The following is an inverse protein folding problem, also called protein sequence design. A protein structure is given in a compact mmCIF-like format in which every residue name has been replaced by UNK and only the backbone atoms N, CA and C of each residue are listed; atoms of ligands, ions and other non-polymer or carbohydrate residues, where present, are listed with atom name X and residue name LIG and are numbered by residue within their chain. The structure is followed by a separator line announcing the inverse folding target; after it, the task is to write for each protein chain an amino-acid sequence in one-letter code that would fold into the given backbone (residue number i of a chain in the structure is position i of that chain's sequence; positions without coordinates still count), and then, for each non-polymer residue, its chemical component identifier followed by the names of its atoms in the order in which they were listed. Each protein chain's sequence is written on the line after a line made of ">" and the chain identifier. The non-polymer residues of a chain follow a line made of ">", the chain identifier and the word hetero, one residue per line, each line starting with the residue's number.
data_IF_264915784747
#
_entry.id   IF_264915784747
#
_cell.length_a   1.000
_cell.length_b   1.000
_cell.length_c   1.000
_cell.angle_alpha   90.00
_cell.angle_beta   90.00
_cell.angle_gamma   90.00
#
_symmetry.space_group_name_H-M   'P 1'
#
loop_
_entity.id
_entity.type
_entity.pdbx_description
1 polymer ?
#
# COMPACT_ATOMS: atom_id res chain seq x y z
N UNK A 1 -69.46 -3.71 27.21
CA UNK A 1 -70.20 -2.52 26.42
C UNK A 1 -69.25 -2.84 25.25
N UNK A 2 -69.96 -3.29 23.82
CA UNK A 2 -68.76 -3.47 22.68
C UNK A 2 -67.96 -1.91 22.27
N UNK A 3 -66.58 -1.75 22.40
CA UNK A 3 -66.46 -0.73 21.73
C UNK A 3 -65.55 -1.30 20.76
N UNK A 4 -66.24 -0.57 19.38
CA UNK A 4 -64.88 -1.05 18.32
C UNK A 4 -64.29 -0.05 18.24
N UNK A 5 -62.81 0.03 17.85
CA UNK A 5 -61.84 0.82 17.06
C UNK A 5 -61.18 0.07 16.10
N UNK A 6 -61.83 1.27 15.32
CA UNK A 6 -61.36 1.19 13.76
C UNK A 6 -60.13 0.83 13.06
N UNK A 7 -59.67 -0.10 12.49
CA UNK A 7 -58.44 -0.68 11.95
C UNK A 7 -58.17 1.02 10.63
N UNK A 8 -57.11 2.08 11.38
CA UNK A 8 -56.80 3.11 10.29
C UNK A 8 -55.45 2.67 9.22
N UNK A 9 -55.60 2.05 8.17
CA UNK A 9 -54.55 1.26 7.32
C UNK A 9 -53.95 2.93 7.09
N UNK A 10 -52.47 2.75 7.84
CA UNK A 10 -51.74 3.75 7.23
C UNK A 10 -50.62 3.06 6.68
N UNK A 11 -50.86 3.47 5.37
CA UNK A 11 -50.04 3.52 3.80
C UNK A 11 -49.17 3.99 4.63
N UNK A 12 -47.86 3.63 4.75
CA UNK A 12 -46.60 3.95 4.49
C UNK A 12 -45.82 3.69 3.43
N UNK A 13 -45.92 4.89 2.54
CA UNK A 13 -45.47 4.61 1.53
C UNK A 13 -43.79 4.44 1.53
N UNK A 14 -43.73 3.01 1.13
CA UNK A 14 -41.95 2.93 1.27
C UNK A 14 -41.22 4.16 0.47
N UNK A 15 -41.41 5.28 0.15
CA UNK A 15 -39.88 6.23 -0.56
C UNK A 15 -38.91 5.31 0.00
N UNK A 16 -38.50 4.03 -0.40
CA UNK A 16 -36.81 3.97 -0.61
C UNK A 16 -35.84 5.13 -1.09
N UNK A 17 -35.74 6.25 -0.17
CA UNK A 17 -34.52 7.09 -0.37
C UNK A 17 -33.96 6.61 0.81
N UNK A 18 -32.80 5.64 0.21
CA UNK A 18 -31.87 4.96 0.89
C UNK A 18 -31.28 4.36 0.32
N UNK A 19 -29.85 4.93 -0.74
CA UNK A 19 -28.97 4.43 -1.04
C UNK A 19 -27.98 4.81 -1.80
N UNK A 20 -28.80 6.32 -1.94
CA UNK A 20 -27.29 7.17 -2.53
C UNK A 20 -26.12 7.38 -2.17
N UNK A 21 -26.57 7.41 -0.99
CA UNK A 21 -25.63 8.14 0.15
C UNK A 21 -23.90 6.87 -0.44
N UNK A 22 -24.49 5.70 0.18
CA UNK A 22 -23.77 4.64 0.11
C UNK A 22 -23.07 4.48 -1.15
N UNK A 23 -23.72 4.43 -2.37
CA UNK A 23 -22.76 4.59 -3.56
C UNK A 23 -22.02 5.65 -3.75
N UNK A 24 -22.52 6.84 -3.33
CA UNK A 24 -21.41 7.89 -3.36
C UNK A 24 -20.07 7.94 -2.54
N UNK A 25 -20.36 7.50 -1.41
CA UNK A 25 -19.21 7.05 -0.17
C UNK A 25 -17.82 5.65 -0.93
N UNK A 26 -18.49 5.23 -1.38
CA UNK A 26 -17.72 3.79 -2.07
C UNK A 26 -17.29 4.07 -3.01
N UNK A 27 -17.96 5.23 -4.04
CA UNK A 27 -17.44 5.52 -5.51
C UNK A 27 -16.02 6.79 -4.79
N UNK A 28 -16.04 7.95 -4.10
CA UNK A 28 -15.55 8.78 -3.65
C UNK A 28 -14.41 7.84 -2.97
N UNK A 29 -14.10 6.87 -2.08
CA UNK A 29 -13.24 6.11 -1.67
C UNK A 29 -12.45 5.15 -2.34
N UNK A 30 -13.16 4.69 -3.92
CA UNK A 30 -12.46 4.36 -4.87
C UNK A 30 -11.73 4.89 -6.16
N UNK A 31 -12.10 6.13 -6.10
CA UNK A 31 -11.56 7.31 -6.98
C UNK A 31 -9.84 7.47 -6.18
N UNK A 32 -10.55 8.05 -4.95
CA UNK A 32 -9.70 8.58 -3.99
C UNK A 32 -8.19 7.09 -3.81
N UNK A 33 -8.43 5.98 -3.58
CA UNK A 33 -7.63 5.11 -3.57
C UNK A 33 -6.83 4.62 -5.16
N UNK A 34 -7.61 5.19 -5.78
CA UNK A 34 -6.95 5.07 -7.78
C UNK A 34 -5.92 6.07 -7.77
N UNK A 35 -6.62 7.48 -7.08
CA UNK A 35 -5.24 8.65 -7.48
C UNK A 35 -4.25 8.37 -6.21
N UNK A 36 -4.53 7.71 -5.06
CA UNK A 36 -3.67 7.82 -4.31
C UNK A 36 -2.04 6.67 -4.55
N UNK A 37 -3.13 5.59 -5.15
CA UNK A 37 -2.07 4.62 -5.78
C UNK A 37 -1.23 5.25 -6.75
N UNK A 38 -2.12 5.85 -7.89
CA UNK A 38 -1.05 6.19 -8.63
C UNK A 38 0.03 7.49 -8.26
N UNK A 39 -0.21 8.30 -7.71
CA UNK A 39 0.78 9.18 -7.01
C UNK A 39 1.74 8.09 -6.07
N UNK A 40 1.64 7.22 -5.58
CA UNK A 40 2.75 5.98 -5.20
C UNK A 40 3.23 5.57 -6.05
N UNK A 41 2.05 4.83 -7.02
CA UNK A 41 3.10 4.59 -8.40
C UNK A 41 4.01 5.56 -8.74
N UNK A 42 4.05 6.53 -9.33
CA UNK A 42 4.79 7.41 -10.19
C UNK A 42 6.07 7.85 -9.14
N UNK A 43 5.62 8.25 -7.87
CA UNK A 43 6.64 8.62 -6.52
C UNK A 43 7.76 7.18 -6.94
N UNK A 44 7.33 6.14 -7.12
CA UNK A 44 8.24 4.64 -6.80
C UNK A 44 9.19 4.58 -7.98
N UNK A 45 8.38 5.01 -9.23
CA UNK A 45 9.09 4.80 -10.32
C UNK A 45 9.95 5.68 -10.29
N UNK A 46 9.96 7.02 -9.60
CA UNK A 46 11.36 8.22 -9.65
C UNK A 46 12.18 7.85 -8.50
N UNK A 47 11.82 6.77 -7.65
CA UNK A 47 12.92 6.43 -6.89
C UNK A 47 13.65 4.95 -7.26
N UNK A 48 13.18 4.65 -8.02
CA UNK A 48 14.08 3.15 -8.56
C UNK A 48 15.24 3.73 -9.27
N UNK A 49 15.75 3.27 -9.73
CA UNK A 49 17.37 3.92 -10.49
C UNK A 49 16.95 3.22 -11.83
N UNK A 50 16.47 3.47 -13.35
CA UNK A 50 15.94 3.29 -14.16
C UNK A 50 16.71 2.59 -15.09
N UNK A 51 17.82 1.65 -14.01
CA UNK A 51 18.69 0.24 -15.18
C UNK A 51 18.23 -0.60 -14.37
N UNK A 52 17.26 -0.40 -13.03
CA UNK A 52 16.74 -1.63 -12.89
C UNK A 52 15.23 -1.85 -13.59
N UNK A 53 15.02 -2.41 -14.19
CA UNK A 53 13.72 -3.02 -15.13
C UNK A 53 12.97 -3.77 -14.74
N UNK A 54 13.11 -5.00 -13.29
CA UNK A 54 12.09 -5.74 -13.09
C UNK A 54 11.97 -5.59 -11.51
N UNK A 55 10.71 -5.63 -11.26
CA UNK A 55 10.50 -5.18 -9.93
C UNK A 55 8.84 -4.57 -9.45
N UNK A 56 8.33 -5.16 -8.03
CA UNK A 56 6.84 -5.35 -8.05
C UNK A 56 6.67 -4.33 -6.68
N UNK A 57 5.69 -3.38 -6.48
CA UNK A 57 5.58 -2.54 -5.88
C UNK A 57 3.77 -3.17 -4.97
N UNK A 58 4.04 -3.35 -3.41
CA UNK A 58 3.21 -3.46 -2.28
C UNK A 58 2.50 -2.08 -2.11
N UNK A 59 1.46 -2.41 -1.45
CA UNK A 59 0.06 -1.65 -0.97
C UNK A 59 0.81 -0.25 -0.31
N UNK A 60 1.68 -0.59 0.58
CA UNK A 60 2.02 -0.09 1.58
C UNK A 60 3.53 0.63 0.98
N UNK A 61 3.75 0.55 -0.11
CA UNK A 61 5.05 1.45 -0.79
C UNK A 61 6.36 0.68 -0.46
N UNK A 62 6.08 -0.87 -0.13
CA UNK A 62 7.03 -2.01 -0.04
C UNK A 62 7.43 -2.05 -1.74
N UNK A 63 8.40 -2.17 -2.00
CA UNK A 63 8.88 -2.33 -3.64
C UNK A 63 10.23 -3.84 -3.34
N UNK A 64 10.21 -4.54 -4.11
CA UNK A 64 11.28 -5.24 -4.54
C UNK A 64 11.80 -5.56 -5.64
N UNK A 65 12.79 -5.25 -6.02
CA UNK A 65 13.68 -5.45 -7.09
C UNK A 65 14.37 -6.44 -7.34
N UNK A 66 14.25 -6.92 -8.65
CA UNK A 66 15.22 -8.12 -9.14
C UNK A 66 16.20 -8.06 -10.33
N UNK A 67 17.65 -8.53 -9.50
CA UNK A 67 18.45 -8.22 -10.59
C UNK A 67 18.80 -9.00 -12.16
N UNK A 68 18.37 -10.40 -11.66
CA UNK A 68 17.44 -10.95 -12.95
C UNK A 68 16.73 -12.49 -12.44
N UNK A 69 15.55 -11.96 -13.44
CA UNK A 69 14.18 -12.52 -13.58
C UNK A 69 14.54 -13.58 -14.52
N UNK A 70 15.58 -14.23 -14.77
CA UNK A 70 15.61 -15.27 -16.24
C UNK A 70 15.08 -16.84 -15.49
N UNK A 71 15.34 -17.16 -14.39
CA UNK A 71 15.38 -18.23 -13.57
C UNK A 71 13.79 -18.08 -13.11
N UNK A 72 13.27 -17.11 -13.01
CA UNK A 72 11.92 -16.66 -12.33
C UNK A 72 10.59 -17.00 -12.97
N UNK A 73 10.10 -18.05 -12.88
CA UNK A 73 8.77 -18.65 -13.57
C UNK A 73 7.60 -17.51 -13.56
N UNK A 74 7.51 -16.86 -12.22
CA UNK A 74 6.39 -15.77 -12.41
C UNK A 74 6.93 -15.07 -11.12
N UNK A 75 6.90 -13.87 -11.46
CA UNK A 75 7.68 -12.56 -10.42
C UNK A 75 6.78 -12.29 -9.21
N UNK A 76 5.59 -12.31 -9.72
CA UNK A 76 4.52 -12.09 -8.27
C UNK A 76 4.52 -13.05 -7.34
N UNK A 77 4.48 -14.24 -7.68
CA UNK A 77 5.14 -15.48 -6.46
C UNK A 77 6.12 -15.63 -6.09
N UNK A 78 7.12 -15.14 -6.49
CA UNK A 78 8.40 -14.40 -6.16
C UNK A 78 8.42 -13.41 -5.50
N UNK A 79 7.93 -12.52 -5.30
CA UNK A 79 7.69 -11.63 -4.60
C UNK A 79 7.01 -11.83 -3.33
N UNK A 80 5.81 -12.30 -3.56
CA UNK A 80 5.09 -12.67 -2.08
C UNK A 80 5.82 -13.39 -1.66
N UNK A 81 6.50 -14.31 -2.30
CA UNK A 81 7.26 -15.20 -1.10
C UNK A 81 8.33 -14.57 -0.36
N UNK A 82 9.39 -13.49 -0.92
CA UNK A 82 9.65 -12.95 -0.57
C UNK A 82 9.22 -11.99 0.51
N UNK A 83 7.75 -11.49 0.31
CA UNK A 83 7.37 -10.64 0.86
C UNK A 83 7.13 -11.00 2.30
N UNK A 84 6.67 -12.77 2.33
CA UNK A 84 6.33 -13.03 3.39
C UNK A 84 7.91 -13.80 4.35
N UNK A 85 8.53 -14.00 3.34
CA UNK A 85 10.19 -14.54 4.29
C UNK A 85 10.68 -12.82 5.17
N UNK A 86 10.47 -11.87 4.06
CA UNK A 86 11.15 -10.64 4.88
C UNK A 86 10.75 -9.24 5.09
N UNK A 87 9.10 -9.18 4.93
CA UNK A 87 8.07 -7.97 5.33
C UNK A 87 8.09 -8.12 6.78
N UNK A 88 7.59 -9.09 7.47
CA UNK A 88 7.84 -9.24 8.91
C UNK A 88 8.94 -8.36 9.93
N UNK A 89 8.50 -7.72 10.51
CA UNK A 89 9.10 -7.03 11.62
C UNK A 89 8.97 -7.46 12.86
N UNK A 90 9.93 -8.44 13.15
CA UNK A 90 9.91 -9.08 14.78
C UNK A 90 11.28 -8.57 15.29
N UNK A 91 11.20 -8.27 16.83
CA UNK A 91 11.74 -7.48 17.76
C UNK A 91 12.78 -8.48 18.09
N UNK A 92 13.78 -7.86 17.86
CA UNK A 92 15.47 -8.17 18.12
C UNK A 92 15.68 -9.38 16.80
N UNK A 93 15.08 -9.01 16.01
CA UNK A 93 15.50 -10.45 14.58
C UNK A 93 16.51 -9.57 13.78
N UNK A 94 16.92 -9.98 12.53
CA UNK A 94 17.67 -8.83 12.01
C UNK A 94 16.92 -7.81 11.03
N UNK A 95 15.69 -7.56 11.20
CA UNK A 95 14.99 -6.31 10.68
C UNK A 95 14.86 -5.55 11.22
N UNK A 96 15.92 -5.27 12.47
CA UNK A 96 16.25 -4.41 13.31
C UNK A 96 16.65 -2.92 13.02
N UNK A 97 18.09 -3.19 11.94
CA UNK A 97 18.83 -2.53 11.61
C UNK A 97 18.40 -1.89 10.21
N UNK A 98 18.20 -0.86 10.00
CA UNK A 98 17.62 0.18 8.26
C UNK A 98 18.39 1.05 8.38
N UNK A 99 18.34 1.37 6.85
CA UNK A 99 19.02 2.77 6.54
C UNK A 99 18.20 3.57 5.78
N UNK A 100 18.42 5.15 5.73
CA UNK A 100 17.22 5.31 5.58
C UNK A 100 18.37 6.85 4.72
N UNK A 101 17.48 6.61 2.97
CA UNK A 101 17.99 7.35 1.60
C UNK A 101 17.27 8.37 1.14
N UNK A 102 17.72 9.47 1.24
CA UNK A 102 16.82 10.70 1.13
C UNK A 102 16.80 10.98 -1.18
N UNK A 103 15.42 10.80 -1.41
CA UNK A 103 15.54 11.20 -2.63
C UNK A 103 15.62 12.34 -3.23
N UNK A 104 16.21 12.15 -4.45
CA UNK A 104 16.89 13.38 -5.19
C UNK A 104 15.37 13.98 -6.39
N UNK A 105 14.53 12.86 -6.91
CA UNK A 105 13.82 12.80 -8.46
C UNK A 105 11.92 13.01 -7.77
N UNK A 106 12.18 12.85 -6.56
CA UNK A 106 10.90 12.87 -6.11
C UNK A 106 11.02 13.43 -4.42
N UNK A 107 9.81 13.59 -3.70
CA UNK A 107 10.05 14.01 -2.38
C UNK A 107 10.17 13.02 -1.68
N UNK A 108 11.00 12.86 -0.53
CA UNK A 108 10.68 11.11 0.65
C UNK A 108 12.06 11.00 0.44
N UNK A 109 11.66 9.74 0.95
CA UNK A 109 12.79 8.65 1.61
C UNK A 109 12.80 7.49 1.11
N UNK A 110 13.89 6.56 1.04
CA UNK A 110 13.44 4.82 0.67
C UNK A 110 14.32 4.71 1.87
N UNK A 111 13.38 3.86 2.73
CA UNK A 111 14.32 2.55 4.35
C UNK A 111 14.66 0.90 3.28
N UNK A 112 15.45 1.23 3.62
CA UNK A 112 16.40 -0.76 3.24
C UNK A 112 16.51 -1.17 4.97
N UNK A 113 16.67 -2.79 4.94
CA UNK A 113 17.03 -3.51 5.52
C UNK A 113 17.36 -4.30 5.50
N UNK A 114 16.77 -5.51 5.99
CA UNK A 114 16.87 -7.02 5.77
C UNK A 114 16.11 -7.23 4.74
N UNK A 115 16.53 -8.09 3.49
CA UNK A 115 16.05 -8.48 2.62
C UNK A 115 16.61 -8.02 1.32
N UNK A 116 17.67 -8.41 0.55
CA UNK A 116 18.09 -7.88 -0.61
C UNK A 116 16.99 -7.71 -1.55
N UNK A 117 17.59 -6.54 -2.11
CA UNK A 117 16.61 -5.57 -3.18
C UNK A 117 14.86 -5.12 -2.53
N UNK A 118 14.87 -5.39 -1.21
CA UNK A 118 13.69 -5.05 -0.40
C UNK A 118 13.63 -3.66 -0.19
N UNK A 119 12.73 -2.34 -0.39
CA UNK A 119 13.27 -1.12 -0.25
C UNK A 119 11.85 -0.21 0.23
N UNK A 120 11.36 0.33 0.90
CA UNK A 120 10.32 0.92 1.61
C UNK A 120 10.24 2.50 0.96
N UNK A 121 9.44 3.01 0.37
CA UNK A 121 9.45 4.65 -0.44
C UNK A 121 8.29 4.68 0.60
N UNK A 122 8.75 6.23 1.45
CA UNK A 122 8.12 6.97 2.66
C UNK A 122 7.99 8.38 2.33
N UNK A 123 6.61 8.70 1.72
CA UNK A 123 6.20 10.13 1.74
C UNK A 123 6.44 11.25 2.71
N UNK A 124 7.09 12.13 2.49
CA UNK A 124 6.79 13.59 4.01
C UNK A 124 5.41 13.71 3.85
N UNK A 125 3.96 13.38 3.50
CA UNK A 125 2.81 13.61 3.90
C UNK A 125 2.31 12.56 4.74
N UNK A 126 3.33 11.36 4.85
CA UNK A 126 3.12 10.40 6.01
C UNK A 126 3.25 10.67 7.15
N UNK A 127 3.88 11.11 7.13
CA UNK A 127 4.52 11.75 8.52
C UNK A 127 3.90 13.20 9.46
N UNK A 128 3.66 12.98 11.00
CA UNK A 128 3.17 14.11 11.40
C UNK A 128 4.10 15.30 11.56
N UNK A 129 5.49 15.54 11.34
CA UNK A 129 6.24 15.78 11.51
C UNK A 129 6.66 16.59 9.75
N UNK A 130 6.79 18.08 9.62
CA UNK A 130 7.55 18.43 8.42
C UNK A 130 8.97 18.29 8.32
N UNK A 131 9.68 18.18 9.81
CA UNK A 131 11.41 17.30 9.31
C UNK A 131 11.53 16.31 10.35
N UNK A 132 11.10 14.84 10.01
CA UNK A 132 11.81 14.11 10.48
C UNK A 132 13.34 13.42 10.57
N UNK A 133 13.58 13.34 11.41
CA UNK A 133 14.66 12.77 11.04
C UNK A 133 15.12 10.90 11.11
N UNK A 134 15.65 10.52 10.58
CA UNK A 134 16.13 9.36 10.38
C UNK A 134 15.55 8.29 11.27
N UNK A 135 15.56 8.61 12.73
CA UNK A 135 15.08 7.36 13.58
C UNK A 135 13.32 7.69 13.20
N UNK A 136 13.08 8.24 12.89
CA UNK A 136 11.22 8.41 12.85
C UNK A 136 10.97 8.05 11.23
N UNK A 137 11.44 8.23 10.26
CA UNK A 137 11.33 7.84 8.91
C UNK A 137 11.49 6.03 8.39
N UNK A 138 12.82 5.86 9.41
CA UNK A 138 13.03 4.62 9.06
C UNK A 138 11.87 3.62 9.79
N UNK A 139 11.63 3.64 11.39
CA UNK A 139 10.60 3.30 12.00
C UNK A 139 9.43 3.29 11.29
N UNK A 140 9.12 4.43 11.14
CA UNK A 140 8.07 4.38 9.86
C UNK A 140 7.65 3.54 8.88
N UNK A 141 9.28 3.38 7.99
CA UNK A 141 9.03 2.76 6.48
C UNK A 141 9.06 1.32 6.66
N UNK A 142 9.63 1.00 8.01
CA UNK A 142 9.48 -0.49 9.01
C UNK A 142 8.09 -1.08 8.95
N UNK A 143 7.17 -0.19 9.62
CA UNK A 143 5.92 -0.38 9.82
C UNK A 143 5.01 -0.54 8.94
N UNK A 144 5.41 0.19 7.68
CA UNK A 144 4.64 -0.19 6.19
C UNK A 144 5.16 -1.68 5.39
N UNK A 145 6.85 -1.76 5.76
CA UNK A 145 6.97 -2.88 5.94
C UNK A 145 6.32 -4.21 6.45
N UNK A 146 6.27 -3.87 7.42
CA UNK A 146 5.02 -5.03 8.77
C UNK A 146 3.93 -5.14 8.02
N UNK A 147 3.35 -4.24 6.98
CA UNK A 147 1.78 -4.49 6.84
C UNK A 147 2.13 -5.03 5.60
N UNK A 148 2.36 -4.66 4.54
CA UNK A 148 2.93 -5.75 3.58
C UNK A 148 3.72 -7.19 3.78
N UNK A 149 4.16 -7.30 4.68
CA UNK A 149 5.07 -8.49 5.00
C UNK A 149 3.64 -9.57 5.67
N UNK A 150 2.59 -8.65 6.24
CA UNK A 150 1.52 -9.67 7.18
C UNK A 150 0.63 -9.41 6.75
N UNK A 151 0.13 -8.99 5.30
CA UNK A 151 -1.35 -8.86 4.35
C UNK A 151 -0.47 -8.49 3.21
N UNK A 152 0.12 -9.62 1.99
CA UNK A 152 1.07 -9.13 1.01
C UNK A 152 -0.04 -8.57 -0.18
N UNK A 153 -0.33 -7.12 -0.43
CA UNK A 153 -0.86 -7.13 -1.79
C UNK A 153 -0.06 -6.30 -2.49
N UNK A 154 0.06 -6.95 -3.99
CA UNK A 154 0.67 -6.44 -5.10
C UNK A 154 -0.20 -5.73 -5.64
N UNK A 155 0.34 -3.99 -6.13
CA UNK A 155 -0.43 -3.27 -7.15
C UNK A 155 -0.15 -2.54 -8.03
N UNK A 156 1.33 -3.15 -8.78
CA UNK A 156 1.82 -2.74 -9.96
C UNK A 156 2.95 -3.84 -9.72
N UNK A 157 3.41 -4.43 -11.24
CA UNK A 157 4.82 -5.37 -11.71
C UNK A 157 4.99 -4.70 -12.82
N UNK A 158 6.08 -4.13 -12.61
CA UNK A 158 7.60 -4.05 -14.10
C UNK A 158 7.89 -5.39 -14.25
N UNK A 159 7.69 -5.86 -15.52
CA UNK A 159 9.08 -6.74 -15.72
C UNK A 159 8.85 -6.91 -17.42
N UNK A 160 10.10 -7.08 -17.47
CA UNK A 160 11.04 -6.95 -18.99
C UNK A 160 10.65 -8.48 -19.63
N UNK A 161 9.81 -9.35 -19.23
CA UNK A 161 8.99 -11.22 -19.84
C UNK A 161 8.16 -10.04 -20.22
N UNK A 162 7.07 -9.39 -19.70
CA UNK A 162 5.81 -8.51 -20.29
C UNK A 162 6.20 -7.42 -21.42
N UNK A 163 7.54 -6.77 -21.68
CA UNK A 163 7.05 -5.94 -22.67
C UNK A 163 7.98 -6.09 -24.18
#
# INVERSE_FOLDING_TARGET
>A
MRIIIIILLNCFILASCGNENKDKESKIELEKNEVETKSLLDNVKLAINPKFKDWVLFENGTYIIFDDINQIDNIENEAIKLMKEFGPVHAGGPAGDFNVISLNKTKGWVVSGHGYGMYTYVNPSELETNSPDDLTIGVFGRSKRNNDGQNPNIIYVNSSKNN
#
